data_IF_517819924691
#
_entry.id   IF_517819924691
#
_cell.length_a   1.000
_cell.length_b   1.000
_cell.length_c   1.000
_cell.angle_alpha   90.00
_cell.angle_beta   90.00
_cell.angle_gamma   90.00
#
_symmetry.space_group_name_H-M   'P 1'
#
loop_
_entity.id
_entity.type
_entity.pdbx_description
1 polymer ?
#
# COMPACT_ATOMS: atom_id res chain seq x y z
N UNK A 1 14.43 -36.94 27.55
CA UNK A 1 15.30 -36.29 28.08
C UNK A 1 16.59 -36.06 27.06
N UNK A 2 16.66 -34.65 26.33
CA UNK A 2 17.62 -33.96 26.12
C UNK A 2 17.76 -32.66 24.80
N UNK A 3 16.74 -31.83 25.56
CA UNK A 3 16.98 -30.79 24.66
C UNK A 3 18.33 -30.07 23.82
N UNK A 4 18.22 -29.63 22.80
CA UNK A 4 19.24 -28.48 22.54
C UNK A 4 18.34 -27.90 21.28
N UNK A 5 18.02 -26.38 22.10
CA UNK A 5 17.04 -25.33 21.68
C UNK A 5 18.63 -24.23 20.51
N UNK A 6 18.42 -24.97 19.12
CA UNK A 6 18.85 -24.08 18.39
C UNK A 6 18.25 -22.69 18.07
N UNK A 7 18.67 -21.69 19.02
CA UNK A 7 18.25 -20.10 18.98
C UNK A 7 19.23 -19.64 17.76
N UNK A 8 18.76 -19.14 16.38
CA UNK A 8 19.45 -18.97 15.61
C UNK A 8 19.66 -17.43 16.35
N UNK A 9 20.57 -17.18 16.84
CA UNK A 9 21.17 -15.79 16.92
C UNK A 9 21.45 -15.46 15.01
N UNK A 10 20.67 -14.25 14.78
CA UNK A 10 21.39 -13.70 13.86
C UNK A 10 22.18 -12.78 14.00
N UNK A 11 23.66 -13.13 14.45
CA UNK A 11 24.67 -12.27 14.31
C UNK A 11 25.27 -11.49 13.12
N UNK A 12 24.59 -9.83 13.68
CA UNK A 12 24.22 -8.76 12.29
C UNK A 12 26.45 -8.84 12.68
N UNK A 13 26.76 -9.46 11.37
CA UNK A 13 28.15 -9.62 11.29
C UNK A 13 28.56 -8.02 10.43
N UNK A 14 28.95 -7.44 11.86
CA UNK A 14 29.59 -5.60 11.11
C UNK A 14 30.37 -5.99 9.79
N UNK A 15 30.05 -5.65 8.61
CA UNK A 15 30.74 -5.77 7.46
C UNK A 15 31.74 -4.54 7.55
N UNK A 16 32.79 -4.88 8.02
CA UNK A 16 33.67 -3.51 7.53
C UNK A 16 33.85 -3.09 5.97
N UNK A 17 34.10 -1.63 5.69
CA UNK A 17 34.10 -1.03 4.99
C UNK A 17 32.54 -1.09 4.27
N UNK A 18 31.71 -0.26 4.68
CA UNK A 18 30.71 0.27 3.47
C UNK A 18 31.85 1.37 2.37
N UNK A 19 32.04 0.45 1.76
CA UNK A 19 32.67 0.87 0.40
C UNK A 19 31.84 2.10 -0.27
N UNK A 20 32.19 3.30 -0.03
CA UNK A 20 31.82 4.35 -0.85
C UNK A 20 30.32 4.15 -1.79
N UNK A 21 29.11 4.52 -1.46
CA UNK A 21 28.01 4.47 -2.49
C UNK A 21 28.02 5.85 -3.58
N UNK A 22 29.03 5.48 -4.59
CA UNK A 22 29.09 5.96 -5.33
C UNK A 22 27.51 6.17 -6.01
N UNK A 23 26.91 7.62 -6.07
CA UNK A 23 25.74 7.88 -6.35
C UNK A 23 25.66 7.17 -8.00
N UNK A 24 25.22 6.20 -8.13
CA UNK A 24 24.69 6.08 -9.32
C UNK A 24 23.60 6.79 -10.09
N UNK A 25 23.68 7.37 -11.37
CA UNK A 25 23.01 8.42 -11.84
C UNK A 25 21.23 7.88 -11.85
N UNK A 26 20.77 8.80 -11.42
CA UNK A 26 19.65 8.02 -10.52
C UNK A 26 18.68 8.01 -12.05
N UNK A 27 18.80 8.71 -13.57
CA UNK A 27 18.07 9.00 -14.70
C UNK A 27 17.62 7.47 -14.28
N UNK A 28 18.83 6.12 -14.17
CA UNK A 28 18.54 4.81 -14.67
C UNK A 28 16.81 4.92 -13.77
N UNK A 29 16.96 4.57 -12.57
CA UNK A 29 15.39 5.16 -11.64
C UNK A 29 14.85 5.70 -12.09
N UNK A 30 14.71 6.38 -12.69
CA UNK A 30 13.66 7.80 -13.24
C UNK A 30 12.91 6.88 -14.85
N UNK A 31 14.10 6.54 -15.45
CA UNK A 31 13.21 5.86 -16.38
C UNK A 31 12.32 4.44 -15.93
N UNK A 32 12.23 3.75 -15.17
CA UNK A 32 11.24 3.07 -14.40
C UNK A 32 10.05 3.79 -14.45
N UNK A 33 9.89 5.19 -14.14
CA UNK A 33 8.53 5.88 -14.00
C UNK A 33 7.56 5.67 -15.23
N UNK A 34 8.70 5.56 -16.25
CA UNK A 34 7.92 5.76 -17.88
C UNK A 34 6.90 4.11 -18.12
N UNK A 35 7.33 3.29 -17.17
CA UNK A 35 7.00 2.11 -17.66
C UNK A 35 4.89 2.19 -16.98
N UNK A 36 4.03 1.99 -17.70
CA UNK A 36 2.96 2.33 -17.58
C UNK A 36 2.20 1.62 -16.41
N UNK A 37 2.88 0.88 -15.80
CA UNK A 37 2.28 0.12 -15.08
C UNK A 37 2.36 0.99 -13.22
N UNK A 38 3.79 1.33 -13.15
CA UNK A 38 4.54 2.25 -12.41
C UNK A 38 3.82 3.51 -12.28
N UNK A 39 3.86 3.99 -13.92
CA UNK A 39 3.33 5.46 -13.99
C UNK A 39 1.51 5.52 -13.42
N UNK A 40 1.06 4.92 -13.87
CA UNK A 40 -0.69 4.72 -13.68
C UNK A 40 -0.56 4.44 -12.21
N UNK A 41 -0.15 3.95 -10.55
CA UNK A 41 0.60 3.25 -9.57
C UNK A 41 1.16 5.12 -9.74
N UNK A 42 2.01 5.72 -9.80
CA UNK A 42 2.70 7.41 -9.21
C UNK A 42 1.47 7.88 -9.27
N UNK A 43 0.54 8.10 -10.39
CA UNK A 43 -0.18 9.45 -10.41
C UNK A 43 -1.19 8.99 -9.88
N UNK A 44 -1.89 8.17 -9.54
CA UNK A 44 -2.85 7.56 -8.48
C UNK A 44 -2.56 8.43 -6.86
N UNK A 45 -1.37 7.46 -6.64
CA UNK A 45 -0.58 8.20 -5.33
C UNK A 45 -0.65 9.69 -5.55
N UNK A 46 0.11 10.44 -6.63
CA UNK A 46 0.23 11.87 -6.43
C UNK A 46 -0.93 12.28 -6.08
N UNK A 47 -1.97 11.85 -6.97
CA UNK A 47 -3.62 12.69 -6.85
C UNK A 47 -3.85 12.34 -5.30
N UNK A 48 -3.73 11.06 -4.66
CA UNK A 48 -4.60 10.92 -3.38
C UNK A 48 -3.67 11.48 -2.39
N UNK A 49 -2.38 11.76 -2.40
CA UNK A 49 -1.75 12.68 -1.55
C UNK A 49 -2.25 14.13 -1.74
N UNK A 50 -2.08 14.24 -2.73
CA UNK A 50 -2.63 16.04 -3.29
C UNK A 50 -3.92 16.07 -2.69
N UNK A 51 -5.02 15.40 -3.36
CA UNK A 51 -6.12 15.50 -2.32
C UNK A 51 -5.90 15.18 -0.67
N UNK A 52 -5.71 14.37 -0.32
CA UNK A 52 -5.83 14.55 1.68
C UNK A 52 -5.28 15.90 1.84
N UNK A 53 -3.81 16.50 1.47
CA UNK A 53 -3.39 17.55 1.76
C UNK A 53 -4.25 18.86 1.92
N UNK A 54 -4.77 18.96 0.32
CA UNK A 54 -5.68 19.80 0.31
C UNK A 54 -7.24 19.37 1.08
N UNK A 55 -8.02 18.29 1.24
CA UNK A 55 -8.47 18.39 2.34
C UNK A 55 -8.38 18.86 3.98
N UNK A 56 -7.45 18.39 4.44
CA UNK A 56 -7.18 18.78 5.40
C UNK A 56 -6.61 20.40 5.54
N UNK A 57 -6.35 20.97 4.50
CA UNK A 57 -5.72 22.17 4.37
C UNK A 57 -7.51 23.05 4.60
N UNK A 58 -8.70 22.71 3.71
CA UNK A 58 -9.73 23.45 3.22
C UNK A 58 -10.68 23.06 4.58
N UNK A 59 -10.85 21.56 4.81
CA UNK A 59 -12.07 21.43 5.86
C UNK A 59 -12.19 22.53 7.12
N UNK A 60 -10.62 22.58 7.52
CA UNK A 60 -11.54 23.15 8.70
C UNK A 60 -11.30 25.15 8.72
N UNK A 61 -10.92 25.18 7.24
CA UNK A 61 -11.41 27.14 7.03
C UNK A 61 -12.90 27.22 6.64
N UNK A 62 -13.26 25.60 5.77
CA UNK A 62 -14.46 25.68 5.24
C UNK A 62 -15.86 25.80 6.84
N UNK A 63 -15.31 24.43 7.53
CA UNK A 63 -16.34 24.42 8.98
C UNK A 63 -16.09 25.56 9.97
N UNK A 64 -15.14 26.21 9.45
CA UNK A 64 -14.88 27.73 10.41
C UNK A 64 -15.82 29.17 10.02
N UNK A 65 -16.19 28.94 8.67
CA UNK A 65 -17.07 30.07 7.98
C UNK A 65 -18.23 29.52 7.75
N UNK A 66 -18.71 30.60 7.43
CA UNK A 66 -20.13 30.70 6.68
C UNK A 66 -20.30 29.73 5.85
N UNK A 67 -21.26 28.76 5.41
CA UNK A 67 -22.53 28.36 6.25
C UNK A 67 -22.49 27.98 7.86
N UNK A 68 -21.19 27.27 7.74
CA UNK A 68 -21.16 25.95 8.67
C UNK A 68 -20.71 26.65 10.12
N UNK A 69 -19.91 27.64 10.11
CA UNK A 69 -19.84 28.59 11.39
C UNK A 69 -19.67 27.82 12.64
N UNK A 70 -18.53 26.38 12.57
CA UNK A 70 -18.59 25.85 13.89
C UNK A 70 -17.33 26.28 14.59
N UNK A 71 -17.27 26.45 15.95
CA UNK A 71 -16.74 27.03 16.91
C UNK A 71 -14.93 26.27 17.01
N UNK A 72 -13.98 26.39 17.32
CA UNK A 72 -12.54 26.59 16.85
C UNK A 72 -12.10 25.00 16.89
N UNK A 73 -12.65 24.49 18.57
CA UNK A 73 -12.91 23.36 19.55
C UNK A 73 -13.60 22.08 18.69
N UNK A 74 -14.84 22.35 17.70
CA UNK A 74 -15.50 21.59 17.01
C UNK A 74 -14.20 21.37 15.69
N UNK A 75 -14.50 22.32 15.48
CA UNK A 75 -13.25 21.97 14.07
C UNK A 75 -12.25 21.28 13.86
N UNK A 76 -11.41 21.57 15.16
CA UNK A 76 -10.13 20.47 15.26
C UNK A 76 -10.79 19.27 15.99
N UNK A 77 -11.86 19.54 16.30
CA UNK A 77 -12.34 17.56 16.85
C UNK A 77 -12.69 16.87 15.77
N UNK A 78 -13.36 17.59 14.68
CA UNK A 78 -13.83 16.89 12.94
C UNK A 78 -12.73 17.01 12.21
N UNK A 79 -11.73 17.66 12.19
CA UNK A 79 -10.51 17.51 11.44
C UNK A 79 -9.55 16.46 12.29
N UNK A 80 -9.72 16.28 12.88
CA UNK A 80 -8.79 14.70 13.74
C UNK A 80 -9.69 13.63 13.31
N UNK A 81 -11.26 13.30 13.14
CA UNK A 81 -11.87 12.39 13.09
C UNK A 81 -12.08 11.82 11.53
N UNK A 82 -11.19 12.89 10.55
CA UNK A 82 -10.85 12.52 8.92
C UNK A 82 -9.65 11.64 9.17
N UNK A 83 -8.76 12.13 9.96
CA UNK A 83 -7.36 11.16 10.63
C UNK A 83 -8.09 9.57 10.69
N UNK A 84 -8.89 9.60 11.38
CA UNK A 84 -9.68 7.94 11.41
C UNK A 84 -9.97 7.08 10.68
N UNK A 85 -10.10 7.81 9.28
CA UNK A 85 -10.32 6.84 8.01
C UNK A 85 -9.12 6.37 7.44
N UNK A 86 -7.92 7.05 8.02
CA UNK A 86 -6.67 6.49 7.65
C UNK A 86 -6.23 5.27 8.24
N UNK A 87 -6.30 5.04 9.68
CA UNK A 87 -5.98 4.10 10.31
C UNK A 87 -6.92 3.08 10.05
N UNK A 88 -8.38 2.86 9.77
CA UNK A 88 -9.25 2.09 9.06
C UNK A 88 -8.63 1.73 7.91
N UNK A 89 -8.34 2.54 6.91
CA UNK A 89 -8.13 1.97 5.49
C UNK A 89 -6.72 1.37 5.52
N UNK A 90 -5.77 1.80 6.29
CA UNK A 90 -4.19 1.06 6.17
C UNK A 90 -4.51 -0.52 7.11
N UNK A 91 -5.66 -0.85 8.44
CA UNK A 91 -5.96 -1.74 8.51
C UNK A 91 -6.72 -2.97 8.00
N UNK A 92 -7.85 -2.19 6.63
CA UNK A 92 -8.44 -3.05 5.90
C UNK A 92 -7.36 -3.19 4.62
N UNK A 93 -6.67 -2.31 4.50
CA UNK A 93 -6.47 -2.26 3.05
C UNK A 93 -5.08 -3.58 3.30
N UNK A 94 -4.45 -3.72 4.47
CA UNK A 94 -3.82 -4.76 4.83
C UNK A 94 -4.20 -5.90 4.89
N UNK A 95 -4.99 -6.32 5.68
CA UNK A 95 -5.87 -7.53 5.48
C UNK A 95 -6.29 -7.75 3.95
N UNK A 96 -6.78 -7.04 3.48
CA UNK A 96 -7.33 -7.11 1.99
C UNK A 96 -6.15 -7.54 1.13
N UNK A 97 -4.66 -6.85 1.38
CA UNK A 97 -3.32 -7.38 0.85
C UNK A 97 -2.99 -9.10 1.52
N UNK A 98 -3.21 -8.76 2.78
CA UNK A 98 -3.00 -10.55 3.09
C UNK A 98 -3.98 -12.05 2.51
N UNK A 99 -5.41 -11.42 2.28
CA UNK A 99 -6.06 -11.82 1.27
C UNK A 99 -5.99 -12.56 -0.15
N UNK A 100 -5.96 -11.00 -1.12
CA UNK A 100 -5.27 -11.16 -1.95
C UNK A 100 -4.16 -11.83 -2.54
N UNK A 101 -3.10 -12.01 -1.50
CA UNK A 101 -2.08 -12.51 -1.75
C UNK A 101 -1.76 -14.15 -1.62
N UNK A 102 -2.96 -14.69 -0.65
CA UNK A 102 -3.24 -16.07 -0.41
C UNK A 102 -4.09 -16.74 -1.52
N UNK A 103 -5.05 -15.86 -2.12
CA UNK A 103 -6.31 -15.86 -2.91
C UNK A 103 -5.67 -16.34 -4.58
N UNK A 104 -4.71 -15.32 -4.79
CA UNK A 104 -3.57 -15.28 -5.98
C UNK A 104 -2.58 -15.60 -6.06
N UNK A 105 -2.25 -16.63 -4.96
CA UNK A 105 -0.64 -16.80 -4.41
C UNK A 105 0.38 -17.76 -6.34
N UNK A 106 -0.86 -17.57 -6.93
CA UNK A 106 0.08 -18.54 -8.15
C UNK A 106 1.10 -17.32 -8.92
N UNK A 107 2.28 -17.15 -9.53
CA UNK A 107 2.80 -16.62 -9.82
C UNK A 107 2.07 -15.78 -11.14
N UNK A 108 1.86 -16.62 -12.01
CA UNK A 108 0.96 -15.85 -12.87
C UNK A 108 -0.24 -15.16 -12.94
N UNK A 109 -1.03 -14.65 -11.09
CA UNK A 109 -1.96 -13.97 -10.88
C UNK A 109 -1.86 -12.89 -10.05
N UNK A 110 -0.35 -13.28 -9.61
CA UNK A 110 -0.07 -12.18 -8.48
C UNK A 110 -0.20 -11.02 -8.56
N UNK A 111 -0.19 -10.23 -10.10
CA UNK A 111 0.05 -9.10 -10.36
C UNK A 111 -1.76 -8.77 -10.40
N UNK A 112 -2.31 -9.62 -10.32
CA UNK A 112 -3.71 -9.62 -10.51
C UNK A 112 -4.23 -9.22 -9.41
N UNK A 113 -3.97 -9.82 -8.21
CA UNK A 113 -4.38 -9.96 -6.84
C UNK A 113 -3.88 -8.96 -5.90
N UNK A 114 -2.72 -8.07 -6.61
CA UNK A 114 -2.35 -6.82 -5.84
C UNK A 114 -2.74 -5.78 -6.55
N UNK A 115 -3.26 -5.70 -8.17
CA UNK A 115 -4.00 -4.46 -8.11
C UNK A 115 -5.35 -4.21 -8.63
N UNK A 116 -5.79 -5.19 -8.28
CA UNK A 116 -7.77 -5.20 -8.62
C UNK A 116 -7.88 -4.71 -7.08
N UNK A 117 -7.07 -4.93 -5.86
CA UNK A 117 -8.50 -4.28 -4.52
C UNK A 117 -7.74 -2.79 -4.78
N UNK A 118 -6.53 -2.56 -5.54
CA UNK A 118 -6.01 -1.34 -5.24
C UNK A 118 -6.82 -0.57 -6.36
N UNK A 119 -7.60 -1.25 -7.27
CA UNK A 119 -8.10 -0.13 -8.21
C UNK A 119 -10.16 -0.01 -7.94
N UNK A 120 -10.44 -0.98 -7.23
CA UNK A 120 -11.44 -0.92 -6.28
C UNK A 120 -11.79 0.08 -5.31
N UNK A 121 -10.30 0.76 -4.31
CA UNK A 121 -10.09 1.69 -3.77
C UNK A 121 -9.78 2.84 -4.21
N UNK A 122 -9.66 2.71 -5.59
CA UNK A 122 -9.09 4.18 -6.29
C UNK A 122 -10.45 4.78 -7.19
N UNK A 123 -11.86 3.64 -6.80
CA UNK A 123 -13.05 4.11 -7.29
C UNK A 123 -13.71 5.01 -6.12
N UNK A 124 -13.38 4.36 -5.22
CA UNK A 124 -13.99 5.45 -3.84
C UNK A 124 -12.67 6.43 -3.68
N UNK A 125 -11.68 6.66 -4.04
CA UNK A 125 -11.61 7.81 -3.96
C UNK A 125 -11.51 9.20 -5.08
N UNK A 126 -11.96 8.69 -6.13
CA UNK A 126 -12.80 9.44 -7.32
C UNK A 126 -14.11 10.12 -6.82
N UNK A 127 -14.67 8.87 -6.34
CA UNK A 127 -16.24 9.57 -5.75
C UNK A 127 -16.32 10.14 -4.70
N UNK A 128 -14.97 9.84 -3.49
CA UNK A 128 -15.39 10.77 -2.71
C UNK A 128 -14.94 12.38 -2.96
N UNK A 129 -13.86 12.31 -4.02
CA UNK A 129 -13.23 13.83 -4.05
C UNK A 129 -14.81 14.48 -4.69
N UNK A 130 -15.42 13.58 -5.70
CA UNK A 130 -16.20 14.14 -6.36
C UNK A 130 -17.21 14.76 -5.07
N UNK A 131 -17.97 14.14 -3.80
CA UNK A 131 -18.93 13.97 -3.19
C UNK A 131 -18.19 15.20 -2.17
N UNK A 132 -16.90 15.76 -2.17
CA UNK A 132 -16.40 16.47 -1.32
C UNK A 132 -16.36 17.56 -1.97
N UNK A 133 -15.47 17.89 -3.22
CA UNK A 133 -15.95 19.21 -3.81
C UNK A 133 -17.59 19.66 -4.49
N UNK A 134 -18.11 18.83 -4.46
CA UNK A 134 -19.91 19.11 -4.86
C UNK A 134 -20.25 19.67 -3.28
N UNK A 135 -19.87 18.92 -1.95
CA UNK A 135 -20.46 19.15 -0.73
C UNK A 135 -19.56 20.87 -0.43
N UNK A 136 -18.52 21.15 -0.74
CA UNK A 136 -18.36 22.38 -0.63
C UNK A 136 -18.69 23.24 -1.87
N UNK A 137 -18.48 23.28 -2.91
CA UNK A 137 -19.74 24.58 -3.88
C UNK A 137 -20.80 24.35 -3.62
N UNK A 138 -21.49 23.56 -2.83
CA UNK A 138 -23.11 23.82 -2.99
C UNK A 138 -23.43 24.29 -1.73
N UNK A 139 -22.43 23.86 -0.47
CA UNK A 139 -23.01 23.91 0.85
C UNK A 139 -23.46 22.97 1.60
N UNK A 140 -23.11 21.97 0.96
CA UNK A 140 -24.19 20.75 1.83
C UNK A 140 -24.25 20.66 3.18
N UNK A 141 -24.72 19.55 3.39
CA UNK A 141 -24.68 19.52 5.01
C UNK A 141 -23.32 19.04 5.44
N UNK A 142 -22.42 20.05 6.45
CA UNK A 142 -21.54 18.98 6.64
C UNK A 142 -20.81 17.98 6.79
N UNK A 143 -22.54 17.28 7.64
CA UNK A 143 -22.13 15.94 7.60
C UNK A 143 -21.32 14.78 6.40
N UNK A 144 -21.89 15.60 5.88
CA UNK A 144 -21.57 15.23 4.08
C UNK A 144 -19.89 15.52 3.72
N UNK A 145 -19.77 16.21 4.56
CA UNK A 145 -18.23 16.97 3.68
C UNK A 145 -17.28 15.93 5.20
N UNK A 146 -17.40 15.78 6.01
CA UNK A 146 -16.89 15.07 7.17
C UNK A 146 -16.77 13.76 6.35
N UNK A 147 -17.82 13.02 6.31
CA UNK A 147 -17.90 11.86 6.04
C UNK A 147 -17.04 11.59 4.68
N UNK A 148 -17.53 12.39 3.64
CA UNK A 148 -16.88 12.19 2.30
C UNK A 148 -15.43 12.22 2.58
N UNK A 149 -14.42 13.22 3.39
CA UNK A 149 -13.59 13.42 3.81
C UNK A 149 -12.81 12.03 4.78
N UNK A 150 -13.77 11.53 5.69
CA UNK A 150 -13.46 10.38 6.29
C UNK A 150 -13.01 9.03 5.54
N UNK A 151 -13.74 8.42 4.10
CA UNK A 151 -14.03 7.74 3.03
C UNK A 151 -12.72 8.05 2.34
N UNK A 152 -12.57 9.24 1.81
CA UNK A 152 -11.70 10.27 0.89
C UNK A 152 -9.96 9.06 2.15
N UNK A 153 -10.02 9.42 3.18
CA UNK A 153 -9.09 8.90 3.85
C UNK A 153 -8.73 7.83 3.98
N UNK A 154 -9.94 6.89 4.14
CA UNK A 154 -10.02 5.33 4.14
C UNK A 154 -9.89 4.88 3.07
N UNK A 155 -9.95 5.58 1.40
CA UNK A 155 -9.64 4.69 -0.19
C UNK A 155 -8.27 4.97 -0.03
N UNK A 156 -7.56 6.30 -0.10
CA UNK A 156 -6.59 6.65 0.26
C UNK A 156 -5.33 5.89 0.74
N UNK A 157 -6.05 5.23 2.21
CA UNK A 157 -4.49 4.32 3.33
C UNK A 157 -5.01 3.58 2.64
N UNK A 158 -6.40 2.48 2.25
CA UNK A 158 -6.39 1.29 1.57
C UNK A 158 -5.54 1.36 0.09
N UNK A 159 -5.76 1.75 -0.78
CA UNK A 159 -5.15 1.81 -1.99
C UNK A 159 -3.17 2.04 -1.38
N UNK A 160 -2.73 2.98 -0.59
CA UNK A 160 -1.65 2.69 0.01
C UNK A 160 -0.96 1.26 0.05
N UNK A 161 -1.67 0.67 1.16
CA UNK A 161 -1.32 -0.36 2.17
C UNK A 161 -1.29 -2.04 0.84
N UNK A 162 -2.51 -1.99 -0.22
CA UNK A 162 -2.91 -2.59 -1.43
C UNK A 162 -1.67 -2.62 -2.44
N UNK A 163 -0.93 -1.36 -2.26
CA UNK A 163 0.06 -1.76 -3.38
C UNK A 163 1.38 -1.61 -2.80
N UNK A 164 1.95 -1.22 -1.83
CA UNK A 164 3.03 -1.45 -1.58
C UNK A 164 3.85 -2.31 -1.66
N UNK A 165 2.87 -3.49 -1.95
CA UNK A 165 3.77 -4.94 -2.08
C UNK A 165 3.35 -5.25 -3.74
N UNK A 166 3.06 -4.37 -4.39
CA UNK A 166 3.93 -4.05 -6.13
C UNK A 166 5.14 -3.48 -6.30
N UNK A 167 5.05 -2.62 -5.25
CA UNK A 167 6.64 -2.24 -5.60
C UNK A 167 8.06 -2.83 -5.58
N UNK A 168 7.21 -3.28 -4.30
CA UNK A 168 8.33 -4.75 -3.63
C UNK A 168 8.27 -5.78 -4.54
N UNK A 169 7.34 -6.46 -5.65
CA UNK A 169 7.43 -7.51 -6.55
C UNK A 169 8.06 -6.88 -7.91
N UNK A 170 8.63 -5.67 -8.10
CA UNK A 170 8.83 -4.95 -9.38
C UNK A 170 10.33 -4.28 -9.03
N UNK A 171 10.94 -4.53 -7.99
CA UNK A 171 12.10 -3.81 -7.25
C UNK A 171 13.18 -5.15 -6.92
N UNK A 172 12.32 -6.38 -6.97
CA UNK A 172 12.99 -7.68 -6.86
C UNK A 172 13.28 -7.92 -8.03
N UNK A 173 15.44 -7.99 -8.18
CA UNK A 173 15.48 -8.66 -9.35
C UNK A 173 14.48 -9.99 -10.12
N UNK A 174 14.51 -10.01 -11.11
CA UNK A 174 14.14 -11.49 -11.43
C UNK A 174 14.48 -12.85 -10.97
N UNK A 175 16.04 -12.83 -10.42
CA UNK A 175 16.32 -14.30 -10.19
C UNK A 175 16.62 -14.02 -8.98
N UNK A 176 15.85 -13.08 -7.60
CA UNK A 176 15.46 -12.99 -6.36
C UNK A 176 14.05 -13.75 -6.08
N UNK A 177 13.05 -13.37 -7.12
CA UNK A 177 11.99 -12.99 -7.06
C UNK A 177 11.27 -14.88 -6.39
N UNK A 178 11.96 -15.55 -6.67
CA UNK A 178 11.49 -16.79 -6.94
C UNK A 178 11.57 -17.15 -4.88
N UNK A 179 12.82 -16.94 -4.81
CA UNK A 179 13.48 -16.73 -3.00
C UNK A 179 12.30 -15.87 -2.30
N UNK A 180 11.94 -14.66 -2.58
CA UNK A 180 11.02 -14.11 -1.85
C UNK A 180 9.79 -14.55 -1.80
N UNK A 181 9.21 -14.34 -3.05
CA UNK A 181 8.00 -15.64 -3.23
C UNK A 181 7.61 -16.62 -2.05
N UNK A 182 8.63 -17.45 -2.07
CA UNK A 182 9.17 -18.82 -1.47
C UNK A 182 8.97 -18.48 0.50
N UNK A 183 9.33 -17.31 0.80
CA UNK A 183 9.57 -16.60 2.35
C UNK A 183 8.46 -16.17 3.03
N UNK A 184 7.73 -15.49 1.84
CA UNK A 184 6.69 -14.69 2.61
C UNK A 184 5.23 -15.12 2.08
N UNK A 185 5.31 -16.40 1.08
CA UNK A 185 3.68 -16.82 0.41
C UNK A 185 4.16 -18.42 0.56
N UNK A 186 4.50 -19.05 1.55
CA UNK A 186 4.63 -21.06 1.29
C UNK A 186 4.26 -21.68 0.85
N UNK A 187 2.68 -21.44 0.53
CA UNK A 187 1.92 -22.21 -0.28
C UNK A 187 1.88 -21.91 -2.02
N UNK A 188 2.23 -20.78 -2.38
CA UNK A 188 2.24 -20.50 -4.16
C UNK A 188 2.62 -21.05 -4.82
N UNK A 189 4.33 -21.79 -4.71
CA UNK A 189 4.48 -22.67 -5.42
C UNK A 189 3.93 -24.26 -5.82
N UNK A 190 2.66 -24.07 -6.22
CA UNK A 190 2.14 -25.46 -7.24
C UNK A 190 1.47 -26.42 -5.86
N UNK A 191 1.01 -25.98 -4.69
CA UNK A 191 0.39 -26.34 -3.70
C UNK A 191 1.66 -27.52 -3.19
N UNK A 192 2.39 -27.20 -3.33
CA UNK A 192 3.88 -27.63 -2.55
C UNK A 192 4.08 -27.04 -1.35
N UNK A 193 4.21 -28.07 -0.17
CA UNK A 193 3.74 -27.31 0.79
C UNK A 193 5.78 -26.91 0.80
N UNK A 194 5.82 -26.02 1.82
CA UNK A 194 7.33 -25.40 1.89
C UNK A 194 8.30 -26.06 2.24
N UNK A 195 7.46 -27.30 3.17
CA UNK A 195 8.85 -28.07 3.95
C UNK A 195 8.77 -28.98 2.86
N UNK A 196 8.19 -29.39 1.73
CA UNK A 196 8.87 -30.46 0.83
C UNK A 196 9.44 -29.34 -0.70
N UNK A 197 9.05 -28.22 -0.55
CA UNK A 197 10.50 -27.44 -1.64
C UNK A 197 11.52 -27.50 -1.57
N UNK A 198 11.94 -27.02 0.52
CA UNK A 198 13.15 -27.09 0.81
C UNK A 198 13.96 -27.85 0.15
N UNK A 199 13.33 -29.76 0.37
CA UNK A 199 13.95 -30.68 0.20
C UNK A 199 14.01 -30.98 -1.18
N UNK A 200 14.08 -30.04 -2.55
CA UNK A 200 14.17 -30.30 -3.76
C UNK A 200 15.73 -29.85 -3.91
N UNK A 201 15.97 -30.42 -4.94
CA UNK A 201 17.49 -30.40 -5.57
C UNK A 201 17.26 -28.56 -6.38
N UNK A 202 18.07 -27.87 -6.52
CA UNK A 202 18.23 -26.57 -7.32
C UNK A 202 17.73 -27.19 -8.91
N UNK A 203 17.95 -28.67 -9.35
CA UNK A 203 17.22 -29.02 -10.86
C UNK A 203 15.58 -28.89 -10.57
N UNK A 204 15.43 -29.61 -9.56
CA UNK A 204 13.41 -29.83 -9.69
C UNK A 204 13.14 -28.74 -9.14
N UNK A 205 13.68 -27.91 -7.95
CA UNK A 205 12.96 -26.53 -8.36
C UNK A 205 13.42 -25.75 -9.87
N UNK A 206 13.74 -26.01 -11.07
CA UNK A 206 13.91 -25.11 -11.96
C UNK A 206 12.84 -26.06 -12.91
N UNK A 207 12.63 -27.21 -13.04
CA UNK A 207 10.96 -27.78 -13.63
C UNK A 207 9.65 -27.88 -12.77
N UNK A 208 9.88 -27.22 -12.04
CA UNK A 208 8.22 -27.00 -11.44
C UNK A 208 8.33 -25.09 -11.90
N UNK A 209 8.88 -24.90 -12.24
CA UNK A 209 8.44 -23.58 -12.72
C UNK A 209 8.32 -22.95 -13.95
#
# INVERSE_FOLDING_TARGET
MCAYETQHRVLIRDSEEISQTTFVNPCAALSYLIDPTILSYGLMLSVGYVSINWSFLLLPIELSKSPYSYPTNDVGLLTALTSSGVSLGSFCGGMLTDVAATKWASISRITEGLTIPGLICSIFIVSDLTIFGWSLQYHLNAALLILSAIFFSFGHANSHATRSDVILYYQIPTAFRCDYLSEYFPTAINGISWRKYRSLSNLERRMLL
#
